data_IF_282145803887
#
_entry.id   IF_282145803887
#
_cell.length_a   1.000
_cell.length_b   1.000
_cell.length_c   1.000
_cell.angle_alpha   90.00
_cell.angle_beta   90.00
_cell.angle_gamma   90.00
#
_symmetry.space_group_name_H-M   'P 1'
#
loop_
_entity.id
_entity.type
_entity.pdbx_description
1 polymer ?
#
# COMPACT_ATOMS: atom_id res chain seq x y z
N UNK A 1 11.67 -4.31 12.66
CA UNK A 1 10.70 -2.95 12.01
C UNK A 1 11.97 -3.35 10.70
N UNK A 2 13.08 -3.61 9.65
CA UNK A 2 12.85 -3.89 8.96
C UNK A 2 12.51 -5.05 7.95
N UNK A 3 11.96 -6.26 8.35
CA UNK A 3 11.20 -7.15 7.80
C UNK A 3 9.50 -6.20 7.58
N UNK A 4 8.87 -5.73 8.36
CA UNK A 4 7.57 -5.16 8.46
C UNK A 4 7.78 -4.10 6.63
N UNK A 5 8.58 -3.25 6.25
CA UNK A 5 8.87 -2.58 5.57
C UNK A 5 8.95 -3.37 4.66
N UNK A 6 9.77 -3.87 4.38
CA UNK A 6 10.01 -4.76 3.49
C UNK A 6 8.98 -5.51 2.66
N UNK A 7 7.70 -6.14 3.55
CA UNK A 7 6.96 -7.14 3.25
C UNK A 7 5.48 -6.08 2.72
N UNK A 8 5.26 -4.75 3.71
CA UNK A 8 4.92 -4.13 3.05
C UNK A 8 5.30 -3.40 1.41
N UNK A 9 6.17 -3.62 1.00
CA UNK A 9 6.66 -2.89 -0.43
C UNK A 9 6.75 -3.86 -0.81
N UNK A 10 6.98 -5.53 -0.49
CA UNK A 10 6.55 -6.75 -1.40
C UNK A 10 4.69 -6.99 -1.97
N UNK A 11 3.94 -6.54 -0.31
CA UNK A 11 2.55 -6.57 -0.90
C UNK A 11 2.47 -5.60 -2.00
N UNK A 12 3.00 -4.13 -1.95
CA UNK A 12 2.75 -3.28 -3.03
C UNK A 12 3.14 -3.47 -4.78
N UNK A 13 3.90 -4.81 -4.76
CA UNK A 13 4.43 -5.13 -5.83
C UNK A 13 3.59 -5.92 -6.40
N UNK A 14 2.70 -6.56 -5.47
CA UNK A 14 1.73 -7.37 -6.01
C UNK A 14 0.35 -6.39 -6.60
N UNK A 15 0.27 -5.04 -6.33
CA UNK A 15 -0.75 -4.68 -6.94
C UNK A 15 -1.06 -3.38 -6.15
N UNK A 16 -2.20 -2.54 -6.32
CA UNK A 16 -2.38 -1.13 -5.41
C UNK A 16 -3.21 -2.06 -3.82
N UNK A 17 -2.81 -1.55 -3.29
CA UNK A 17 -3.67 -2.12 -2.02
C UNK A 17 -4.10 -0.83 -0.73
N UNK A 18 -4.85 -1.11 0.33
CA UNK A 18 -5.17 -0.16 1.11
C UNK A 18 -4.65 -0.72 2.66
N UNK A 19 -5.17 0.87 3.06
CA UNK A 19 -4.10 0.42 4.57
C UNK A 19 -4.34 -0.45 5.71
N UNK A 20 -6.10 -1.01 5.37
CA UNK A 20 -6.77 -2.09 6.18
C UNK A 20 -6.22 -3.41 5.66
N UNK A 21 -5.98 -3.54 4.00
CA UNK A 21 -5.62 -4.70 3.70
C UNK A 21 -4.13 -5.02 3.72
N UNK A 22 -3.27 -3.86 4.21
CA UNK A 22 -1.88 -3.81 4.64
C UNK A 22 -2.07 -4.47 6.12
N UNK A 23 -3.03 -3.29 7.15
CA UNK A 23 -2.46 -4.18 8.29
C UNK A 23 -3.21 -5.37 8.48
N UNK A 24 -3.81 -6.41 7.87
CA UNK A 24 -4.41 -7.81 8.04
C UNK A 24 -3.51 -8.39 7.44
N UNK A 25 -2.61 -8.03 6.11
CA UNK A 25 -1.43 -9.04 5.44
C UNK A 25 -0.68 -9.18 6.75
N UNK A 26 0.24 -7.90 7.17
CA UNK A 26 0.90 -7.85 8.33
C UNK A 26 0.86 -8.23 9.64
N UNK A 27 -0.17 -8.39 10.11
CA UNK A 27 -0.39 -8.77 11.34
C UNK A 27 -0.56 -8.01 12.20
N UNK A 28 -0.68 -6.21 11.93
CA UNK A 28 -0.81 -4.98 13.06
C UNK A 28 -1.91 -4.41 12.70
N UNK A 29 -1.46 -3.25 13.75
CA UNK A 29 -2.92 -2.50 14.08
C UNK A 29 -2.75 -1.56 12.64
N UNK A 30 -4.31 -1.02 12.74
CA UNK A 30 -4.33 -0.20 11.44
C UNK A 30 -3.63 1.59 11.40
N UNK A 31 -3.65 1.61 12.92
CA UNK A 31 -2.66 3.06 12.87
C UNK A 31 -1.07 2.46 12.87
N UNK A 32 -0.15 1.35 12.90
CA UNK A 32 0.50 1.09 12.49
C UNK A 32 1.03 0.91 11.15
N UNK A 33 -0.15 0.29 10.14
CA UNK A 33 -0.25 -0.08 8.81
C UNK A 33 -0.11 1.51 8.06
N UNK A 34 -1.00 2.53 8.78
CA UNK A 34 -1.10 3.80 8.66
C UNK A 34 0.05 4.95 8.47
N UNK A 35 0.85 4.75 9.70
CA UNK A 35 2.39 4.98 10.16
C UNK A 35 3.16 4.63 9.00
N UNK A 36 2.72 3.33 8.53
CA UNK A 36 3.94 2.64 7.73
C UNK A 36 4.16 3.69 6.35
N UNK A 37 2.83 3.30 5.49
CA UNK A 37 2.69 4.13 4.95
C UNK A 37 2.87 5.55 4.50
N UNK A 38 2.33 5.92 5.77
CA UNK A 38 3.02 7.59 5.86
C UNK A 38 4.30 7.61 5.41
N UNK A 39 5.03 7.05 6.35
CA UNK A 39 6.81 7.20 6.09
C UNK A 39 7.21 6.30 4.23
N UNK A 40 6.77 5.64 3.84
CA UNK A 40 6.93 4.97 2.68
C UNK A 40 6.10 6.02 1.66
N UNK A 41 5.72 6.50 1.58
CA UNK A 41 4.78 8.02 1.05
C UNK A 41 5.76 8.92 0.91
N UNK A 42 6.28 9.14 2.43
CA UNK A 42 7.37 10.60 2.77
C UNK A 42 8.55 10.45 1.71
N UNK A 43 9.04 9.19 1.94
CA UNK A 43 10.55 8.38 0.96
C UNK A 43 10.02 8.67 -0.42
N UNK A 44 8.96 8.62 -1.26
CA UNK A 44 8.05 8.59 -2.30
C UNK A 44 8.59 6.90 -2.82
N UNK A 45 8.31 5.94 -2.05
CA UNK A 45 8.68 4.58 -2.14
C UNK A 45 7.07 3.76 -2.67
N UNK A 46 6.17 5.04 -2.16
CA UNK A 46 4.35 4.25 -2.24
C UNK A 46 3.90 6.23 -3.11
N UNK A 47 3.04 5.78 -3.64
CA UNK A 47 2.20 6.88 -4.43
C UNK A 47 0.75 6.58 -4.02
N UNK A 48 -0.68 7.37 -3.64
CA UNK A 48 -1.60 7.40 -3.74
C UNK A 48 -2.08 7.32 -5.36
N UNK A 49 -2.92 6.41 -5.11
CA UNK A 49 -4.00 6.46 -6.96
C UNK A 49 -5.57 6.28 -6.45
N UNK A 50 -6.23 6.62 -7.49
CA UNK A 50 -7.80 6.21 -7.79
C UNK A 50 -7.31 5.17 -8.52
N UNK A 51 -8.02 3.93 -8.35
CA UNK A 51 -8.52 2.87 -9.30
C UNK A 51 -9.61 3.46 -10.16
N UNK A 52 -9.17 3.63 -11.58
CA UNK A 52 -10.11 4.08 -12.49
C UNK A 52 -10.51 2.78 -12.53
N UNK A 53 -10.98 1.11 -12.45
CA UNK A 53 -11.51 0.27 -12.34
C UNK A 53 -12.78 0.40 -11.85
N UNK A 54 -12.81 1.43 -10.64
CA UNK A 54 -13.49 1.38 -9.73
C UNK A 54 -14.91 2.54 -10.30
N UNK A 55 -14.31 3.33 -10.83
CA UNK A 55 -15.35 3.89 -12.17
C UNK A 55 -16.13 3.19 -12.91
N UNK A 56 -15.97 1.89 -13.35
CA UNK A 56 -16.14 1.29 -14.83
C UNK A 56 -17.19 -0.65 -13.86
N UNK A 57 -16.99 -0.27 -12.58
CA UNK A 57 -17.00 -1.67 -11.69
C UNK A 57 -18.23 -2.02 -11.56
N UNK A 58 -18.97 -3.07 -12.00
CA UNK A 58 -20.56 -3.06 -11.90
C UNK A 58 -21.33 -3.09 -10.32
N UNK A 59 -20.04 -3.81 -9.50
CA UNK A 59 -20.44 -3.40 -8.15
C UNK A 59 -20.35 -1.96 -7.51
N UNK A 60 -20.12 -1.28 -8.53
CA UNK A 60 -19.73 0.29 -7.79
C UNK A 60 -20.72 0.75 -6.78
N UNK A 61 -22.02 1.04 -7.02
CA UNK A 61 -22.89 1.28 -6.15
C UNK A 61 -22.81 0.30 -4.78
N UNK A 62 -22.96 -0.99 -4.54
CA UNK A 62 -22.94 -1.62 -3.64
C UNK A 62 -21.20 -2.02 -2.78
N UNK A 63 -20.14 -1.58 -3.54
CA UNK A 63 -18.54 -1.70 -3.19
C UNK A 63 -18.35 -0.63 -1.76
N UNK A 64 -17.66 -1.49 -0.84
CA UNK A 64 -17.69 -0.66 0.75
C UNK A 64 -16.52 0.27 0.70
N UNK A 65 -15.88 -0.06 -0.11
CA UNK A 65 -14.56 0.56 -0.62
C UNK A 65 -15.21 1.94 -1.05
N UNK A 66 -15.91 1.82 -1.60
CA UNK A 66 -16.09 3.46 -2.67
C UNK A 66 -17.37 3.62 -1.70
N UNK A 67 -18.43 3.32 -1.12
CA UNK A 67 -19.84 3.50 -0.29
C UNK A 67 -18.88 4.53 0.93
N UNK A 68 -17.61 4.21 1.79
CA UNK A 68 -17.30 4.32 3.17
C UNK A 68 -16.49 6.09 2.20
N UNK A 69 -16.43 6.58 1.08
CA UNK A 69 -15.74 7.70 0.46
C UNK A 69 -14.21 8.00 0.47
N UNK A 70 -13.48 6.89 1.65
CA UNK A 70 -12.69 7.47 2.29
C UNK A 70 -11.11 6.06 1.95
N UNK A 71 -11.38 5.19 1.41
CA UNK A 71 -10.88 4.23 0.68
C UNK A 71 -9.25 4.75 0.21
N UNK A 72 -8.53 4.96 0.43
CA UNK A 72 -7.33 5.69 -0.01
C UNK A 72 -6.09 3.88 -0.77
N UNK A 73 -6.03 4.18 -2.19
CA UNK A 73 -5.06 3.04 -2.55
C UNK A 73 -3.65 3.76 -2.60
N UNK A 74 -3.00 2.81 -2.78
CA UNK A 74 -1.38 2.86 -2.34
C UNK A 74 -0.55 1.81 -3.34
N UNK A 75 -0.01 2.56 -4.41
CA UNK A 75 0.63 1.83 -5.29
C UNK A 75 2.32 2.06 -5.05
N UNK A 76 3.20 0.82 -5.48
CA UNK A 76 4.60 0.87 -5.42
C UNK A 76 5.27 2.32 -6.45
N UNK A 77 6.01 2.83 -6.25
CA UNK A 77 6.73 3.75 -7.20
C UNK A 77 7.94 2.76 -7.93
N UNK A 78 8.51 3.21 -9.02
CA UNK A 78 10.12 2.25 -9.17
C UNK A 78 11.06 2.91 -8.18
N UNK A 79 11.09 3.83 -7.45
CA UNK A 79 12.28 3.92 -6.41
C UNK A 79 11.49 2.80 -4.99
N UNK A 80 10.30 2.63 -4.91
CA UNK A 80 10.06 1.22 -4.07
C UNK A 80 10.47 -0.21 -4.64
N UNK A 81 10.15 -0.21 -6.00
CA UNK A 81 10.55 -1.31 -6.37
C UNK A 81 12.51 -1.54 -6.84
N UNK A 82 13.09 -0.66 -6.49
CA UNK A 82 14.28 -0.42 -6.26
C UNK A 82 15.14 -0.90 -5.04
N UNK A 83 14.32 -0.60 -4.19
CA UNK A 83 14.78 -0.90 -2.54
C UNK A 83 14.66 -2.80 -2.44
N UNK A 84 13.66 -3.35 -3.03
CA UNK A 84 13.43 -4.56 -2.82
C UNK A 84 13.96 -5.17 -3.75
N UNK A 85 15.52 -4.37 -5.00
CA UNK A 85 16.24 -5.19 -5.68
C UNK A 85 17.64 -5.04 -5.02
N UNK A 86 17.74 -3.90 -4.54
CA UNK A 86 18.75 -3.73 -3.72
C UNK A 86 19.39 -5.16 -2.74
N UNK A 87 20.67 -5.59 -2.74
CA UNK A 87 21.21 -6.74 -2.07
C UNK A 87 20.97 -5.65 -0.52
N UNK A 88 21.12 -6.39 0.44
CA UNK A 88 21.36 -5.92 2.17
C UNK A 88 22.61 -5.38 1.97
N UNK A 89 21.90 -3.73 2.75
CA UNK A 89 23.12 -2.78 2.73
C UNK A 89 23.52 -3.21 4.24
N UNK A 90 24.35 -4.34 4.18
CA UNK A 90 25.26 -4.88 5.27
C UNK A 90 25.51 -3.47 5.93
N UNK A 91 25.95 -3.23 6.53
CA UNK A 91 26.60 -1.79 7.68
C UNK A 91 27.81 -2.45 7.30
#
# INVERSE_FOLDING_TARGET
METLLREALRTASEGPFTASALAERLGVTPGEAEALIGALLAHGYLREVRPQLCEACPLKASCPALRAGSARFYEITERGRALLRAPRSTP
#
